data_IF_314262620489
#
_entry.id   IF_314262620489
#
_cell.length_a   1.000
_cell.length_b   1.000
_cell.length_c   1.000
_cell.angle_alpha   90.00
_cell.angle_beta   90.00
_cell.angle_gamma   90.00
#
_symmetry.space_group_name_H-M   'P 1'
#
loop_
_entity.id
_entity.type
_entity.pdbx_description
1 polymer ?
#
# COMPACT_ATOMS: atom_id res chain seq x y z
N UNK A 1 -11.63 -18.51 15.15
CA UNK A 1 -10.65 -17.49 14.33
C UNK A 1 -9.47 -17.78 14.60
N UNK A 2 -9.54 -17.24 15.95
CA UNK A 2 -7.80 -17.13 16.38
C UNK A 2 -6.72 -18.07 16.01
N UNK A 3 -7.18 -19.70 16.14
CA UNK A 3 -6.51 -20.63 15.54
C UNK A 3 -6.28 -20.55 14.39
N UNK A 4 -6.77 -20.31 13.13
CA UNK A 4 -6.64 -20.35 12.16
C UNK A 4 -5.89 -19.08 11.63
N UNK A 5 -5.54 -17.88 12.33
CA UNK A 5 -5.31 -16.51 12.19
C UNK A 5 -3.41 -17.01 12.67
N UNK A 6 -3.29 -17.94 14.06
CA UNK A 6 -2.25 -18.47 14.35
C UNK A 6 -1.32 -19.58 12.87
N UNK A 7 -2.35 -19.97 12.25
CA UNK A 7 -1.75 -21.36 11.01
C UNK A 7 -1.52 -19.90 10.28
N UNK A 8 -2.32 -18.93 9.88
CA UNK A 8 -1.57 -18.55 8.40
C UNK A 8 -0.68 -17.47 8.94
N UNK A 9 -0.29 -16.45 10.34
CA UNK A 9 0.85 -16.05 10.49
C UNK A 9 2.34 -17.36 10.88
N UNK A 10 2.23 -18.11 11.54
CA UNK A 10 3.10 -19.55 11.28
C UNK A 10 3.34 -19.39 9.42
N UNK A 11 2.52 -20.18 8.36
CA UNK A 11 2.95 -20.15 7.66
C UNK A 11 4.13 -18.49 7.08
N UNK A 12 3.01 -17.86 7.12
CA UNK A 12 3.75 -16.47 6.63
C UNK A 12 5.51 -16.22 7.46
N UNK A 13 5.45 -16.74 8.71
CA UNK A 13 6.88 -16.35 9.08
C UNK A 13 7.50 -17.39 8.84
N UNK A 14 7.47 -18.42 8.10
CA UNK A 14 8.20 -19.53 7.33
C UNK A 14 8.21 -19.14 5.92
N UNK A 15 7.66 -18.27 5.54
CA UNK A 15 7.65 -18.24 3.91
C UNK A 15 9.50 -17.19 3.78
N UNK A 16 10.14 -17.88 2.85
CA UNK A 16 11.61 -17.23 2.54
C UNK A 16 11.42 -15.98 1.46
N UNK A 17 10.29 -15.89 1.05
CA UNK A 17 10.24 -14.62 0.09
C UNK A 17 9.73 -13.45 1.59
N UNK A 18 9.18 -13.77 2.12
CA UNK A 18 8.64 -12.06 3.26
C UNK A 18 10.16 -12.01 3.78
N UNK A 19 11.18 -13.31 4.32
CA UNK A 19 12.47 -12.51 4.78
C UNK A 19 13.28 -11.10 3.56
N UNK A 20 12.82 -12.55 2.39
CA UNK A 20 13.74 -11.68 0.94
C UNK A 20 13.30 -10.33 0.85
N UNK A 21 11.91 -10.16 1.09
CA UNK A 21 11.21 -8.64 0.73
C UNK A 21 11.82 -8.16 1.66
N UNK A 22 11.76 -7.89 2.79
CA UNK A 22 12.13 -7.39 4.36
C UNK A 22 13.57 -7.23 4.51
N UNK A 23 14.38 -7.91 3.82
CA UNK A 23 16.27 -7.80 3.61
C UNK A 23 16.35 -6.85 2.31
N UNK A 24 15.27 -6.54 1.22
CA UNK A 24 15.63 -5.55 0.12
C UNK A 24 14.68 -4.30 0.68
N UNK A 25 13.94 -4.04 1.36
CA UNK A 25 13.29 -3.08 2.31
C UNK A 25 13.83 -2.42 2.91
N UNK A 26 14.77 -3.32 4.20
CA UNK A 26 16.23 -2.82 5.04
C UNK A 26 17.52 -2.12 4.09
N UNK A 27 17.57 -3.13 2.96
CA UNK A 27 18.79 -2.36 1.88
C UNK A 27 18.42 -1.08 1.10
N UNK A 28 17.16 -0.95 0.93
CA UNK A 28 16.78 0.47 0.23
C UNK A 28 16.66 1.45 1.82
N UNK A 29 16.17 1.13 2.21
CA UNK A 29 16.35 2.08 4.28
C UNK A 29 17.56 2.26 4.26
N UNK A 30 18.64 1.73 4.23
CA UNK A 30 19.82 1.54 4.77
C UNK A 30 20.98 2.40 3.49
N UNK A 31 20.17 2.14 1.94
CA UNK A 31 21.15 3.66 1.43
C UNK A 31 20.25 4.71 1.00
N UNK A 32 19.02 4.86 1.72
CA UNK A 32 18.49 5.90 1.64
C UNK A 32 18.85 6.84 2.59
N UNK A 33 19.31 6.03 4.13
CA UNK A 33 19.43 6.83 5.57
C UNK A 33 21.00 7.36 5.37
N UNK A 34 22.03 6.03 4.20
CA UNK A 34 23.67 6.29 3.95
C UNK A 34 24.00 7.31 2.93
N UNK A 35 22.86 7.46 2.05
CA UNK A 35 23.57 8.29 0.96
C UNK A 35 22.48 9.41 1.57
N UNK A 36 21.63 9.69 2.08
CA UNK A 36 20.87 10.90 2.22
C UNK A 36 20.24 11.56 1.47
N UNK A 37 19.54 10.70 0.60
CA UNK A 37 18.72 11.03 -0.49
C UNK A 37 17.28 10.34 0.12
N UNK A 38 16.10 10.66 -0.85
CA UNK A 38 14.87 9.20 -0.61
C UNK A 38 15.39 8.34 -1.59
N UNK A 39 14.78 7.01 -0.98
CA UNK A 39 14.86 5.83 -2.13
C UNK A 39 13.45 5.77 -2.55
N UNK A 40 13.81 5.56 -3.90
CA UNK A 40 12.34 4.88 -4.74
C UNK A 40 12.15 5.03 -6.17
N UNK A 41 11.47 4.87 -6.34
CA UNK A 41 10.80 4.81 -7.79
C UNK A 41 9.53 5.38 -7.69
N UNK A 42 8.64 6.69 -8.11
CA UNK A 42 7.68 7.31 -7.65
C UNK A 42 6.92 7.37 -9.20
N UNK A 43 6.05 6.46 -9.07
CA UNK A 43 5.08 6.03 -9.93
C UNK A 43 3.45 7.05 -10.41
N UNK A 44 4.45 8.38 -9.55
CA UNK A 44 2.96 9.47 -9.43
C UNK A 44 3.37 10.87 -9.96
N UNK A 45 2.09 11.64 -10.18
CA UNK A 45 2.80 13.02 -11.09
C UNK A 45 3.74 13.69 -9.93
N UNK A 46 4.71 14.84 -9.94
CA UNK A 46 4.58 15.00 -9.15
C UNK A 46 4.12 16.84 -9.43
N UNK A 47 3.13 16.65 -8.34
CA UNK A 47 1.90 17.74 -8.06
C UNK A 47 3.02 19.53 -8.53
N UNK A 48 1.92 20.34 -9.38
CA UNK A 48 2.49 21.43 -9.95
C UNK A 48 2.36 22.24 -8.79
N UNK A 49 3.44 22.25 -7.69
CA UNK A 49 3.38 23.19 -6.54
C UNK A 49 4.18 24.49 -6.68
N UNK A 50 3.98 25.14 -6.79
CA UNK A 50 4.85 26.92 -6.72
C UNK A 50 5.93 26.36 -6.15
N UNK A 51 7.10 26.83 -6.07
CA UNK A 51 8.13 26.78 -5.17
C UNK A 51 8.89 25.45 -4.63
N UNK A 52 8.34 24.52 -5.51
CA UNK A 52 8.50 23.11 -4.91
C UNK A 52 10.10 22.71 -4.84
N UNK A 53 10.89 23.17 -5.46
CA UNK A 53 12.36 23.06 -5.30
C UNK A 53 12.70 23.36 -3.82
N UNK A 54 12.47 24.88 -3.54
CA UNK A 54 12.30 25.32 -2.51
C UNK A 54 12.24 24.27 -1.01
N UNK A 55 10.68 23.92 -1.27
CA UNK A 55 9.85 23.09 -0.60
C UNK A 55 10.38 21.68 -0.69
N UNK A 56 11.41 21.04 -1.21
CA UNK A 56 12.06 20.21 -1.34
C UNK A 56 12.99 19.96 -0.30
N UNK A 57 13.82 21.31 -0.62
CA UNK A 57 15.26 21.68 0.43
C UNK A 57 14.30 21.99 1.89
N UNK A 58 13.44 22.26 2.11
CA UNK A 58 12.71 22.57 3.63
C UNK A 58 12.23 20.94 4.17
N UNK A 59 11.92 20.69 3.67
CA UNK A 59 11.39 19.02 4.19
C UNK A 59 12.52 17.93 4.55
N UNK A 60 12.66 17.16 5.49
CA UNK A 60 13.31 16.66 5.96
C UNK A 60 13.87 15.24 5.35
N UNK A 61 14.68 14.08 5.50
CA UNK A 61 14.66 13.19 4.77
C UNK A 61 13.74 12.34 5.15
N UNK A 62 13.39 12.33 6.58
CA UNK A 62 12.19 11.13 6.95
C UNK A 62 10.83 11.47 6.58
N UNK A 63 10.28 12.28 6.32
CA UNK A 63 9.32 12.66 5.65
C UNK A 63 9.44 13.03 4.02
N UNK A 64 10.57 13.19 3.71
CA UNK A 64 10.87 13.11 2.03
C UNK A 64 10.60 11.46 2.00
N UNK A 65 10.88 10.57 2.80
CA UNK A 65 11.04 9.12 2.58
C UNK A 65 8.86 8.43 2.65
N UNK A 66 8.50 9.12 3.91
CA UNK A 66 7.16 8.64 3.22
C UNK A 66 6.50 8.82 1.65
N UNK A 67 7.01 9.66 0.72
CA UNK A 67 6.68 10.37 -0.02
C UNK A 67 6.60 9.00 -1.12
N UNK A 68 7.67 8.21 -1.15
CA UNK A 68 8.31 6.79 -1.39
C UNK A 68 7.22 5.68 -1.19
N UNK A 69 6.89 5.83 -0.02
CA UNK A 69 6.10 4.38 0.76
C UNK A 69 5.50 3.39 -0.10
N UNK A 70 4.61 4.08 -1.29
CA UNK A 70 4.03 3.25 -2.04
C UNK A 70 5.13 2.60 -2.92
N UNK A 71 6.41 2.67 -2.77
CA UNK A 71 7.41 1.73 -3.44
C UNK A 71 7.48 0.64 -2.65
N UNK A 72 7.11 0.26 -1.50
CA UNK A 72 7.32 -0.44 -0.36
C UNK A 72 5.70 -1.64 -0.67
N UNK A 73 5.12 -1.19 -1.62
CA UNK A 73 3.91 -1.97 -1.52
C UNK A 73 4.07 -3.87 -1.91
N UNK A 74 5.15 -4.13 -1.87
CA UNK A 74 5.36 -5.46 -2.24
C UNK A 74 5.08 -5.63 -0.70
N UNK A 75 5.98 -4.94 0.31
CA UNK A 75 5.77 -5.51 1.42
C UNK A 75 4.13 -5.63 1.92
N UNK A 76 3.17 -5.06 1.76
CA UNK A 76 1.92 -4.90 1.63
C UNK A 76 1.11 -5.68 0.90
N UNK A 77 1.30 -6.09 -0.46
CA UNK A 77 0.73 -7.32 -0.88
C UNK A 77 1.53 -8.67 -0.51
N UNK A 78 2.62 -8.70 0.52
CA UNK A 78 2.79 -10.00 0.94
C UNK A 78 2.07 -11.03 1.82
N UNK A 79 1.32 -10.67 2.52
CA UNK A 79 0.22 -11.46 3.15
C UNK A 79 -0.70 -11.82 2.26
N UNK A 80 -1.05 -11.23 1.50
CA UNK A 80 -1.88 -11.15 0.31
C UNK A 80 -1.65 -12.76 -0.77
N UNK A 81 0.10 -12.63 -1.05
CA UNK A 81 0.31 -13.11 -2.15
C UNK A 81 0.46 -14.79 -1.10
N UNK A 82 0.82 -14.59 0.08
CA UNK A 82 1.97 -16.02 0.58
C UNK A 82 0.81 -16.61 1.29
N UNK A 83 -0.67 -16.15 1.75
CA UNK A 83 -1.87 -16.71 2.45
C UNK A 83 -3.01 -17.09 1.60
N UNK A 84 -3.42 -16.43 0.79
CA UNK A 84 -5.02 -16.34 0.39
C UNK A 84 -4.35 -16.66 -1.14
N UNK A 85 -3.71 -16.41 -1.84
CA UNK A 85 -3.23 -16.81 -2.68
C UNK A 85 -2.71 -18.16 -3.55
N UNK A 86 -1.95 -19.09 -2.37
CA UNK A 86 -1.63 -20.23 -2.79
C UNK A 86 -3.22 -20.98 -1.78
N UNK A 87 -3.89 -20.86 -1.40
CA UNK A 87 -4.84 -21.43 -0.90
C UNK A 87 -5.91 -21.41 -2.36
N UNK A 88 -5.95 -20.60 -3.05
CA UNK A 88 -6.40 -20.92 -4.18
C UNK A 88 -6.31 -21.71 -5.52
N UNK A 89 -4.76 -21.52 -5.53
CA UNK A 89 -3.40 -22.26 -6.59
C UNK A 89 -3.37 -23.68 -5.95
N UNK A 90 -3.81 -23.84 -4.92
CA UNK A 90 -3.06 -25.47 -4.47
C UNK A 90 -5.01 -26.07 -4.24
N UNK A 91 -6.04 -25.15 -4.88
CA UNK A 91 -7.43 -25.40 -3.89
C UNK A 91 -7.90 -26.12 -2.64
N UNK A 92 -6.65 -25.92 -1.61
CA UNK A 92 -7.15 -25.62 -0.58
C UNK A 92 -8.09 -25.15 0.64
N UNK A 93 -8.40 -23.96 0.14
CA UNK A 93 -9.37 -23.35 0.36
C UNK A 93 -11.15 -23.80 0.62
N UNK A 94 -11.26 -24.91 -0.25
CA UNK A 94 -12.54 -25.92 -0.10
C UNK A 94 -12.49 -26.81 0.78
N UNK A 95 -11.44 -27.08 1.32
CA UNK A 95 -11.01 -28.13 2.76
C UNK A 95 -11.56 -27.12 4.16
N UNK A 96 -10.85 -25.34 3.86
CA UNK A 96 -11.16 -24.68 5.15
C UNK A 96 -12.77 -24.05 5.39
N UNK A 97 -13.46 -24.59 3.87
CA UNK A 97 -14.70 -24.04 3.79
C UNK A 97 -15.59 -25.23 4.18
N UNK A 98 -15.36 -26.28 3.71
CA UNK A 98 -16.13 -27.46 4.18
C UNK A 98 -16.22 -27.92 6.01
N UNK A 99 -14.48 -27.89 6.12
CA UNK A 99 -14.74 -28.28 7.91
C UNK A 99 -14.33 -27.31 8.50
N UNK A 100 -14.04 -25.87 8.44
CA UNK A 100 -13.70 -24.77 9.51
C UNK A 100 -14.94 -23.73 9.23
N UNK A 101 -14.99 -23.45 8.35
CA UNK A 101 -16.40 -22.26 8.61
C UNK A 101 -16.92 -22.36 6.91
N UNK A 102 -17.99 -20.84 7.22
CA UNK A 102 -18.55 -20.86 5.61
C UNK A 102 -17.72 -19.81 4.96
N UNK A 103 -17.98 -19.44 3.65
CA UNK A 103 -17.64 -18.65 2.99
C UNK A 103 -17.34 -17.45 3.18
N UNK A 104 -18.63 -16.45 3.88
CA UNK A 104 -18.38 -15.30 4.55
C UNK A 104 -17.46 -15.63 5.49
N UNK A 105 -17.07 -16.17 6.16
CA UNK A 105 -16.18 -15.92 7.38
C UNK A 105 -14.79 -16.32 7.08
N UNK A 106 -14.43 -17.34 6.05
CA UNK A 106 -13.74 -17.35 5.32
C UNK A 106 -13.12 -16.32 4.93
N UNK A 107 -13.68 -15.81 3.79
CA UNK A 107 -13.35 -14.10 3.26
C UNK A 107 -12.86 -13.08 4.33
N UNK A 108 -13.78 -12.59 5.48
CA UNK A 108 -13.82 -12.22 6.14
C UNK A 108 -12.00 -11.69 7.23
N UNK A 109 -11.94 -13.48 7.62
CA UNK A 109 -11.14 -13.94 7.99
C UNK A 109 -9.50 -13.37 7.44
N UNK A 110 -9.57 -13.72 5.77
CA UNK A 110 -8.69 -13.60 5.30
C UNK A 110 -8.61 -12.03 4.31
N UNK A 111 -9.45 -11.46 5.20
CA UNK A 111 -9.43 -9.83 4.84
C UNK A 111 -8.92 -9.14 5.86
N UNK A 112 -9.44 -9.51 7.05
CA UNK A 112 -8.88 -8.97 8.48
C UNK A 112 -7.13 -9.12 8.71
N UNK A 113 -7.12 -10.41 8.21
CA UNK A 113 -5.67 -11.13 8.32
C UNK A 113 -4.69 -10.00 7.79
N UNK A 114 -5.14 -9.86 6.31
CA UNK A 114 -4.15 -9.19 5.25
C UNK A 114 -3.71 -7.83 6.01
N UNK A 115 -5.02 -7.40 6.23
CA UNK A 115 -4.78 -5.92 6.98
C UNK A 115 -4.08 -5.54 7.87
N UNK A 116 -4.50 -6.64 8.89
CA UNK A 116 -3.40 -6.62 10.31
C UNK A 116 -2.29 -6.48 10.11
N UNK A 117 -2.10 -7.37 9.20
CA UNK A 117 -0.15 -8.22 9.22
C UNK A 117 0.34 -7.20 8.18
N UNK A 118 -0.08 -6.70 7.03
CA UNK A 118 0.35 -5.79 6.41
C UNK A 118 0.49 -4.70 7.17
N UNK A 119 -0.12 -4.04 7.95
CA UNK A 119 -0.26 -3.13 8.74
C UNK A 119 0.95 -2.72 9.58
N UNK A 120 1.33 -4.06 10.39
CA UNK A 120 1.80 -3.86 11.07
C UNK A 120 3.61 -4.08 10.66
N UNK A 121 3.46 -4.33 9.62
CA UNK A 121 4.98 -4.73 8.87
C UNK A 121 4.99 -2.92 8.20
N UNK A 122 3.91 -2.38 8.19
CA UNK A 122 3.87 -1.11 7.57
C UNK A 122 4.44 -0.26 8.34
N UNK A 123 4.03 0.15 9.62
CA UNK A 123 4.04 0.72 10.66
C UNK A 123 5.60 0.29 11.37
N UNK A 124 5.86 -0.66 11.36
CA UNK A 124 6.87 -1.60 12.04
C UNK A 124 8.42 -0.92 10.96
N UNK A 125 8.36 -0.98 9.69
CA UNK A 125 9.48 -0.52 9.17
C UNK A 125 9.38 0.53 8.76
N UNK A 126 8.41 1.79 8.56
CA UNK A 126 8.36 3.43 8.57
C UNK A 126 8.73 3.87 10.04
N UNK A 127 8.55 3.25 11.23
CA UNK A 127 9.03 3.96 12.19
C UNK A 127 10.41 3.19 12.71
N UNK A 128 10.93 2.29 12.18
CA UNK A 128 11.80 1.90 12.90
C UNK A 128 13.55 2.28 11.16
N UNK A 129 12.93 2.95 10.21
CA UNK A 129 13.32 4.24 9.12
C UNK A 129 13.42 5.19 10.38
N UNK A 130 12.09 6.05 10.44
CA UNK A 130 12.69 7.11 11.22
C UNK A 130 13.50 7.16 12.73
N UNK A 131 14.04 5.85 13.40
CA UNK A 131 14.22 6.06 14.33
C UNK A 131 15.47 5.61 14.12
N UNK A 132 15.96 5.07 13.16
CA UNK A 132 17.45 4.40 12.37
C UNK A 132 17.96 6.00 11.99
N UNK A 133 17.00 6.56 11.03
CA UNK A 133 17.88 8.08 10.36
C UNK A 133 18.00 8.79 11.37
N UNK A 134 17.38 9.22 12.67
CA UNK A 134 17.12 10.10 13.41
C UNK A 134 18.70 10.08 14.88
N UNK A 135 18.89 8.31 14.35
CA UNK A 135 20.33 7.93 15.08
C UNK A 135 21.20 8.22 14.07
N UNK A 136 21.66 7.85 13.34
CA UNK A 136 22.72 8.03 12.57
C UNK A 136 23.04 9.30 11.96
N UNK A 137 21.91 10.27 11.22
CA UNK A 137 22.04 11.27 10.37
C UNK A 137 21.37 12.70 12.00
N UNK A 138 20.98 12.00 13.05
CA UNK A 138 20.67 13.49 13.94
C UNK A 138 19.52 14.21 13.27
N UNK A 139 19.11 15.34 13.81
CA UNK A 139 17.91 16.60 13.54
C UNK A 139 18.62 16.93 12.50
N UNK A 140 19.76 17.23 11.77
CA UNK A 140 19.74 17.81 10.46
C UNK A 140 18.70 17.01 9.25
N UNK A 141 18.63 15.54 9.66
CA UNK A 141 18.00 14.74 8.26
C UNK A 141 16.70 14.12 8.85
N UNK A 142 16.32 14.62 10.21
CA UNK A 142 15.11 13.33 11.13
C UNK A 142 14.47 14.84 11.97
N UNK A 143 12.90 14.83 11.34
CA UNK A 143 12.03 15.84 11.92
C UNK A 143 11.36 15.37 12.83
N UNK A 144 10.64 16.53 13.74
CA UNK A 144 10.33 16.33 15.28
C UNK A 144 8.94 14.82 15.06
N UNK A 145 9.07 14.47 16.48
CA UNK A 145 8.52 12.88 16.50
C UNK A 145 7.14 13.15 15.97
N UNK A 146 6.31 14.27 16.49
CA UNK A 146 5.24 15.08 16.43
C UNK A 146 4.97 15.38 14.74
N UNK A 147 6.21 15.75 14.20
CA UNK A 147 5.51 16.32 12.66
C UNK A 147 5.29 14.77 11.60
N UNK A 148 6.90 14.34 12.22
CA UNK A 148 6.83 12.56 11.12
C UNK A 148 5.64 11.74 11.47
N UNK A 149 5.24 12.02 13.05
CA UNK A 149 4.01 11.16 12.94
C UNK A 149 2.61 11.52 12.49
N UNK A 150 2.54 12.74 12.75
CA UNK A 150 1.54 13.19 11.94
C UNK A 150 1.26 12.77 10.44
N UNK A 151 2.42 13.12 9.77
CA UNK A 151 2.37 13.06 8.32
C UNK A 151 2.37 11.27 7.95
N UNK A 152 2.97 10.94 8.67
CA UNK A 152 2.61 9.38 8.82
C UNK A 152 1.67 8.33 8.89
N UNK A 153 0.48 8.56 10.17
CA UNK A 153 -0.15 8.50 10.39
C UNK A 153 -1.63 9.26 9.57
N UNK A 154 -1.28 10.05 8.76
CA UNK A 154 -2.09 10.26 7.72
C UNK A 154 -2.33 9.37 6.42
N UNK A 155 -1.30 8.46 6.05
CA UNK A 155 -1.31 7.84 4.92
C UNK A 155 -1.98 6.26 5.68
N UNK A 156 -1.83 6.31 6.37
CA UNK A 156 -2.79 4.80 7.21
C UNK A 156 -4.08 4.76 6.58
N UNK A 157 -4.66 5.24 6.49
CA UNK A 157 -6.22 4.76 5.77
C UNK A 157 -5.77 4.84 3.95
N UNK A 158 -4.98 5.50 3.36
CA UNK A 158 -4.55 5.02 2.04
C UNK A 158 -4.36 3.51 1.59
N UNK A 159 -3.64 2.68 2.84
CA UNK A 159 -2.55 1.87 2.76
C UNK A 159 -3.61 0.68 3.13
N UNK A 160 -4.47 0.85 4.20
CA UNK A 160 -5.50 -0.13 4.24
C UNK A 160 -6.70 -0.27 3.26
N UNK A 161 -6.93 1.17 2.52
CA UNK A 161 -7.31 0.93 1.00
C UNK A 161 -6.70 -0.10 -0.38
N UNK A 162 -5.19 0.16 -0.08
CA UNK A 162 -4.26 -0.70 -1.23
C UNK A 162 -4.27 -1.95 -0.73
N UNK A 163 -4.48 -2.50 0.60
CA UNK A 163 -4.46 -3.79 1.02
C UNK A 163 -5.78 -4.14 0.46
N UNK A 164 -6.59 -3.55 1.04
CA UNK A 164 -8.35 -4.32 0.63
C UNK A 164 -8.41 -4.61 -1.24
N UNK A 165 -6.95 -3.54 -1.86
CA UNK A 165 -7.75 -3.55 -3.24
C UNK A 165 -6.70 -4.93 -3.85
N UNK A 166 -5.87 -4.78 -2.93
CA UNK A 166 -5.10 -6.61 -3.23
C UNK A 166 -5.58 -7.70 -2.31
N UNK A 167 -6.42 -7.73 -1.38
CA UNK A 167 -7.45 -8.81 -1.24
C UNK A 167 -8.54 -9.36 -2.24
N UNK A 168 -9.39 -7.57 -2.47
CA UNK A 168 -10.26 -7.96 -3.39
C UNK A 168 -9.69 -8.63 -5.24
N UNK A 169 -8.20 -8.28 -5.38
CA UNK A 169 -7.86 -8.89 -7.01
C UNK A 169 -7.66 -10.46 -6.54
N UNK A 170 -7.21 -10.49 -5.25
CA UNK A 170 -6.95 -12.28 -5.17
C UNK A 170 -7.69 -13.20 -4.73
N UNK A 171 -9.27 -12.53 -4.65
CA UNK A 171 -10.43 -13.53 -4.62
C UNK A 171 -11.11 -13.31 -6.06
N UNK A 172 -10.69 -12.18 -6.86
CA UNK A 172 -11.33 -12.09 -8.11
C UNK A 172 -10.25 -13.19 -9.01
N UNK A 173 -9.36 -12.92 -8.88
CA UNK A 173 -8.30 -13.65 -9.71
C UNK A 173 -7.86 -15.29 -9.66
N UNK A 174 -7.56 -15.30 -8.40
CA UNK A 174 -7.70 -16.87 -7.66
C UNK A 174 -6.62 -17.53 -7.91
N UNK A 175 -5.69 -17.03 -9.39
CA UNK A 175 -4.64 -17.39 -9.58
C UNK A 175 -3.36 -16.80 -9.41
N UNK A 176 -2.25 -17.37 -8.84
CA UNK A 176 -0.79 -16.62 -8.34
C UNK A 176 -0.24 -15.81 -9.77
N UNK A 177 -0.09 -16.22 -10.63
CA UNK A 177 0.50 -15.78 -12.01
C UNK A 177 -0.65 -14.17 -12.29
N UNK A 178 -1.65 -14.71 -12.78
CA UNK A 178 -2.71 -13.71 -13.35
C UNK A 178 -2.79 -12.36 -12.17
N UNK A 179 -2.76 -12.57 -10.80
CA UNK A 179 -2.72 -11.50 -9.49
C UNK A 179 -1.65 -11.11 -10.08
N UNK A 180 -0.38 -11.68 -10.14
CA UNK A 180 1.01 -10.72 -10.14
C UNK A 180 0.89 -10.05 -11.08
N UNK A 181 0.38 -10.50 -12.21
CA UNK A 181 0.21 -9.82 -13.48
C UNK A 181 -0.25 -8.57 -13.31
N UNK A 182 -1.40 -8.74 -13.25
CA UNK A 182 -2.39 -7.32 -12.80
C UNK A 182 -1.78 -6.51 -12.12
N UNK A 183 -1.35 -6.58 -10.64
CA UNK A 183 -0.78 -6.04 -9.64
C UNK A 183 0.55 -5.07 -10.04
N UNK A 184 1.99 -5.80 -10.67
CA UNK A 184 2.46 -5.10 -10.97
C UNK A 184 2.21 -4.45 -12.22
N UNK A 185 1.38 -4.85 -13.47
CA UNK A 185 1.24 -4.02 -14.65
C UNK A 185 0.34 -2.63 -14.57
N UNK A 186 -0.41 -2.67 -13.30
CA UNK A 186 -1.49 -1.84 -13.35
C UNK A 186 -1.08 -0.54 -13.22
N UNK A 187 -0.51 -0.21 -11.92
CA UNK A 187 0.47 1.25 -11.94
C UNK A 187 0.55 1.66 -13.24
N UNK A 188 1.87 0.75 -13.70
CA UNK A 188 2.21 1.09 -14.97
C UNK A 188 1.16 1.83 -16.51
N UNK A 189 0.12 0.91 -16.04
CA UNK A 189 -0.98 1.13 -17.39
C UNK A 189 -1.90 2.45 -17.03
N UNK A 190 -1.81 2.43 -15.31
CA UNK A 190 -2.73 3.77 -15.37
C UNK A 190 -2.03 4.76 -15.60
N UNK A 191 -0.49 5.10 -15.78
CA UNK A 191 0.18 6.16 -15.80
C UNK A 191 0.54 6.47 -16.95
N UNK A 192 1.32 5.16 -18.27
CA UNK A 192 0.74 5.34 -19.79
C UNK A 192 -0.85 6.04 -20.16
N UNK A 193 -2.03 5.51 -19.40
CA UNK A 193 -2.94 5.82 -20.51
C UNK A 193 -3.45 7.30 -19.38
N UNK A 194 -3.10 7.85 -18.59
CA UNK A 194 -3.61 9.40 -18.11
C UNK A 194 -2.33 9.93 -18.75
N UNK A 195 -0.99 9.73 -18.92
CA UNK A 195 -0.29 10.28 -20.15
C UNK A 195 -0.60 10.61 -21.74
N UNK A 196 -1.54 9.72 -22.14
CA UNK A 196 -1.94 10.05 -23.58
C UNK A 196 -3.14 10.92 -23.17
N UNK A 197 -4.10 10.58 -22.20
CA UNK A 197 -4.76 11.39 -22.04
C UNK A 197 -4.91 12.70 -22.26
N UNK A 198 -3.60 13.14 -21.19
CA UNK A 198 -3.61 14.53 -20.98
C UNK A 198 -2.94 15.44 -22.49
N UNK A 199 -2.74 14.70 -23.34
CA UNK A 199 -2.34 14.75 -24.85
C UNK A 199 -3.38 15.21 -25.49
N UNK A 200 -4.75 14.87 -25.25
CA UNK A 200 -5.94 15.04 -26.11
C UNK A 200 -6.70 16.54 -25.50
N UNK A 201 -7.25 17.33 -26.25
CA UNK A 201 -7.68 18.67 -26.15
C UNK A 201 -8.69 18.35 -25.29
N UNK A 202 -8.79 19.57 -24.59
CA UNK A 202 -9.14 19.13 -23.28
C UNK A 202 -9.69 18.47 -22.39
N UNK A 203 -8.56 17.34 -22.38
CA UNK A 203 -9.19 16.45 -21.26
C UNK A 203 -8.10 16.59 -20.20
N UNK A 204 -7.16 17.50 -20.51
CA UNK A 204 -5.13 17.42 -19.50
C UNK A 204 -6.49 17.98 -18.11
N UNK A 205 -7.10 18.88 -17.95
CA UNK A 205 -6.65 19.64 -16.67
C UNK A 205 -8.17 18.31 -16.04
N UNK A 206 -9.14 17.61 -16.50
CA UNK A 206 -9.67 16.73 -16.03
C UNK A 206 -8.74 15.73 -15.59
N UNK A 207 -8.03 14.89 -16.82
CA UNK A 207 -6.95 13.75 -16.06
C UNK A 207 -6.49 14.04 -14.99
N UNK A 208 -5.41 15.50 -15.11
CA UNK A 208 -4.81 15.89 -13.78
C UNK A 208 -6.04 16.25 -12.61
N UNK A 209 -6.59 16.37 -12.36
CA UNK A 209 -7.14 16.23 -11.08
C UNK A 209 -7.98 15.29 -11.02
N UNK A 210 -8.20 14.04 -11.99
CA UNK A 210 -8.19 12.52 -11.33
C UNK A 210 -7.01 12.09 -10.89
N UNK A 211 -5.49 12.32 -10.96
CA UNK A 211 -4.72 11.87 -11.00
C UNK A 211 -4.20 12.36 -9.69
N UNK A 212 -4.64 13.49 -9.19
CA UNK A 212 -4.22 13.98 -7.71
C UNK A 212 -5.05 12.69 -6.76
N UNK A 213 -5.77 11.57 -6.91
CA UNK A 213 -6.38 10.67 -6.67
C UNK A 213 -5.24 9.35 -6.35
N UNK A 214 -4.26 9.17 -7.59
CA UNK A 214 -3.74 8.14 -7.84
C UNK A 214 -2.87 7.93 -6.49
N UNK A 215 -2.16 6.93 -6.41
CA UNK A 215 -1.91 6.62 -5.01
C UNK A 215 -0.50 7.57 -4.34
N UNK A 216 0.40 7.39 -5.47
CA UNK A 216 1.55 7.56 -4.96
C UNK A 216 1.67 9.19 -5.47
N UNK A 217 0.59 9.98 -5.74
CA UNK A 217 0.31 11.28 -6.48
C UNK A 217 -0.14 11.80 -5.19
N UNK A 218 -0.93 10.99 -4.33
CA UNK A 218 -1.64 11.55 -3.10
C UNK A 218 -0.41 11.82 -2.41
N UNK A 219 0.62 10.72 -1.92
CA UNK A 219 1.67 10.46 -1.20
C UNK A 219 2.59 11.88 -1.37
N UNK A 220 2.83 12.09 -2.62
CA UNK A 220 3.27 13.31 -3.38
C UNK A 220 2.72 14.38 -2.55
N UNK A 221 1.76 14.86 -2.30
CA UNK A 221 0.94 15.96 -2.03
C UNK A 221 0.90 16.38 -0.52
N UNK A 222 0.53 15.06 0.29
CA UNK A 222 0.57 14.77 1.75
C UNK A 222 1.44 15.38 2.24
N UNK A 223 2.78 14.99 1.79
CA UNK A 223 4.47 15.61 2.42
C UNK A 223 4.50 17.26 1.99
N UNK A 224 4.21 17.65 0.94
CA UNK A 224 4.42 18.90 0.64
C UNK A 224 3.14 20.29 0.87
N UNK A 225 2.12 19.74 0.60
CA UNK A 225 1.14 20.37 0.79
C UNK A 225 0.48 19.87 2.47
N UNK A 226 0.84 21.14 3.05
CA UNK A 226 0.08 21.23 4.93
C UNK A 226 -1.01 22.11 4.53
N UNK A 227 -1.39 22.77 3.27
CA UNK A 227 -1.96 23.83 2.63
C UNK A 227 -3.75 23.33 2.03
N UNK A 228 -4.74 22.62 2.43
CA UNK A 228 -5.39 21.96 1.74
C UNK A 228 -6.32 20.98 2.39
N UNK A 229 -7.44 22.12 3.94
CA UNK A 229 -7.89 21.43 4.74
C UNK A 229 -9.35 20.96 3.86
N UNK A 230 -9.32 20.67 2.70
CA UNK A 230 -10.34 20.08 1.74
C UNK A 230 -9.58 18.84 1.04
N UNK A 231 -8.88 18.88 0.54
CA UNK A 231 -7.97 17.56 -0.24
C UNK A 231 -7.26 16.67 0.67
N UNK A 232 -7.30 16.97 1.85
CA UNK A 232 -6.12 15.76 2.64
C UNK A 232 -7.75 14.65 3.61
N UNK A 233 -8.97 15.34 4.00
CA UNK A 233 -10.22 15.10 4.34
C UNK A 233 -10.79 13.85 3.30
N UNK A 234 -11.21 14.60 1.74
CA UNK A 234 -11.83 13.69 1.14
C UNK A 234 -10.69 12.84 0.64
N UNK A 235 -9.51 12.51 0.28
CA UNK A 235 -8.90 11.68 0.10
C UNK A 235 -9.14 10.38 1.35
N UNK A 236 -9.06 10.99 2.44
CA UNK A 236 -9.42 9.69 3.86
C UNK A 236 -10.98 9.19 3.76
N UNK A 237 -11.75 10.04 3.12
CA UNK A 237 -13.11 9.57 3.40
C UNK A 237 -13.01 8.80 1.88
N UNK A 238 -12.54 8.94 0.91
CA UNK A 238 -12.41 8.42 -0.45
C UNK A 238 -11.26 6.91 0.09
N UNK A 239 -10.69 7.15 0.63
CA UNK A 239 -10.16 5.50 0.71
C UNK A 239 -10.78 4.57 1.88
N UNK A 240 -11.54 5.00 2.78
CA UNK A 240 -12.64 4.72 3.58
C UNK A 240 -13.52 4.01 2.96
N UNK A 241 -14.22 4.65 2.31
CA UNK A 241 -15.00 4.37 1.06
C UNK A 241 -14.99 3.26 0.33
N UNK A 242 -13.87 3.33 -0.36
CA UNK A 242 -13.29 2.49 -1.44
C UNK A 242 -13.12 1.16 -0.69
N UNK A 243 -12.42 0.86 0.59
CA UNK A 243 -11.90 -0.04 1.43
C UNK A 243 -13.18 -0.66 1.71
N UNK A 244 -14.14 -0.10 1.97
CA UNK A 244 -16.04 -0.01 2.51
C UNK A 244 -16.36 -1.40 1.05
N UNK A 245 -15.84 -0.12 -0.09
CA UNK A 245 -17.02 -0.39 -1.64
C UNK A 245 -16.19 -2.28 -2.06
N UNK A 246 -14.92 -2.22 -1.86
CA UNK A 246 -14.01 -3.41 -1.80
C UNK A 246 -14.38 -4.64 -1.32
N UNK A 247 -14.30 -4.03 0.12
CA UNK A 247 -14.85 -5.56 1.23
C UNK A 247 -16.15 -6.61 0.79
N UNK A 248 -17.09 -4.98 0.77
CA UNK A 248 -18.49 -5.40 0.20
C UNK A 248 -18.20 -6.11 -1.42
N UNK A 249 -18.05 -5.75 -2.29
CA UNK A 249 -17.25 -6.52 -3.56
C UNK A 249 -16.85 -8.25 -3.43
N UNK A 250 -15.97 -7.65 -2.94
CA UNK A 250 -15.08 -9.36 -2.59
C UNK A 250 -15.84 -10.51 -1.66
N UNK A 251 -17.16 -9.80 -0.58
CA UNK A 251 -17.53 -11.17 0.08
C UNK A 251 -18.83 -11.31 -0.69
N UNK A 252 -19.55 -9.92 -1.66
CA UNK A 252 -20.23 -10.37 -2.20
C UNK A 252 -20.28 -11.90 -3.49
N UNK A 253 -18.97 -11.02 -4.40
CA UNK A 253 -18.60 -12.06 -5.11
C UNK A 253 -18.01 -13.38 -5.04
N UNK A 254 -17.76 -13.54 -3.83
CA UNK A 254 -17.02 -14.97 -2.84
C UNK A 254 -18.48 -15.77 -2.75
N UNK A 255 -19.19 -14.74 -2.13
CA UNK A 255 -20.43 -16.02 -1.18
C UNK A 255 -21.27 -16.59 -2.36
N UNK A 256 -21.41 -15.71 -3.58
CA UNK A 256 -22.22 -15.81 -4.51
C UNK A 256 -22.06 -17.03 -5.83
N UNK A 257 -20.46 -17.08 -5.84
CA UNK A 257 -19.82 -18.02 -6.98
C UNK A 257 -19.89 -19.32 -5.83
N UNK A 258 -20.02 -20.26 -7.04
CA UNK A 258 -19.40 -21.55 -7.40
C UNK A 258 -18.31 -21.55 -6.89
N UNK A 259 -17.87 -23.16 -5.97
CA UNK A 259 -16.74 -23.68 -5.49
C UNK A 259 -16.27 -25.15 -6.65
N UNK A 260 -16.32 -24.65 -7.54
CA UNK A 260 -15.99 -25.21 -8.51
C UNK A 260 -14.85 -25.49 -8.79
#
# INVERSE_FOLDING_TARGET
>A
MIKSFKADLYRLLRSKGLYICMALTMLIYALTIGLKADGGISFGMMPPIDGLEAKMKSVKLDVLQLRMNFNYYFLLIMPVFMIIIPEFSEGTFKNSITSVCNKKNFFIRKFIFAEVVSMIIFIVGNVGFYVVNRLINGSKYSSSVGDYMEKFVMEIPIFVAVIAFFVFLAFLLKKASLFNSVTIALPLVINVVAGLLCVVDGLEKTVLKAYNYEVSTMLNIFVFETEGKAFFPRCLVGAIIITIVLFLLGLSMFDKRELA
#
